data_IF_646688861566
#
_entry.id   IF_646688861566
#
_cell.length_a   1.000
_cell.length_b   1.000
_cell.length_c   1.000
_cell.angle_alpha   90.00
_cell.angle_beta   90.00
_cell.angle_gamma   90.00
#
_symmetry.space_group_name_H-M   'P 1'
#
loop_
_entity.id
_entity.type
_entity.pdbx_description
1 polymer ?
#
# COMPACT_ATOMS: atom_id res chain seq x y z
N UNK A 1 15.78 19.24 5.67
CA UNK A 1 16.47 19.63 7.46
C UNK A 1 15.29 19.00 8.52
N UNK A 2 15.87 17.66 8.93
CA UNK A 2 15.23 17.11 9.65
C UNK A 2 15.01 16.85 11.41
N UNK A 3 14.33 17.66 12.09
CA UNK A 3 13.66 17.89 13.13
C UNK A 3 12.92 16.09 13.62
N UNK A 4 13.82 15.24 14.75
CA UNK A 4 13.03 14.09 15.26
C UNK A 4 11.99 15.24 16.33
N UNK A 5 10.88 14.93 16.49
CA UNK A 5 10.15 14.78 18.29
C UNK A 5 10.43 13.73 19.18
N UNK A 6 11.04 13.78 20.04
CA UNK A 6 10.99 13.21 21.38
C UNK A 6 9.84 13.53 21.72
N UNK A 7 9.07 12.62 22.64
CA UNK A 7 7.96 12.91 23.25
C UNK A 7 8.14 12.39 24.61
N UNK A 8 8.51 13.46 26.11
CA UNK A 8 8.77 12.77 27.40
C UNK A 8 7.10 13.38 27.70
N UNK A 9 7.52 11.86 28.58
CA UNK A 9 5.70 11.95 29.36
C UNK A 9 6.33 12.50 30.48
N UNK A 10 5.20 12.95 31.55
CA UNK A 10 5.26 13.77 32.52
C UNK A 10 5.42 13.09 33.64
N UNK A 11 6.13 13.35 34.70
CA UNK A 11 6.14 12.72 36.28
C UNK A 11 5.41 13.56 37.07
N UNK A 12 4.18 13.72 37.65
CA UNK A 12 3.44 14.57 38.35
C UNK A 12 4.10 14.45 40.29
N UNK A 13 4.67 16.08 40.38
CA UNK A 13 5.00 16.56 41.40
C UNK A 13 3.80 16.49 42.42
N UNK A 14 3.88 15.48 43.65
CA UNK A 14 3.49 15.78 45.02
C UNK A 14 3.89 15.80 46.36
N UNK A 15 4.22 16.81 47.07
CA UNK A 15 4.10 17.54 48.14
C UNK A 15 5.03 16.95 49.38
N UNK A 16 5.82 17.53 49.56
CA UNK A 16 6.90 17.49 50.71
C UNK A 16 5.95 18.47 51.55
N UNK A 17 6.14 17.77 52.86
CA UNK A 17 5.53 18.23 54.20
C UNK A 17 6.46 17.59 54.79
N UNK A 18 7.56 18.47 55.53
CA UNK A 18 8.26 18.77 57.01
C UNK A 18 8.04 18.30 58.25
N UNK A 19 8.08 16.84 58.43
CA UNK A 19 8.34 16.69 59.72
C UNK A 19 9.60 16.23 60.80
N UNK A 20 10.13 16.82 61.28
CA UNK A 20 11.73 16.87 62.13
C UNK A 20 11.28 15.25 63.49
N UNK A 21 12.04 14.51 63.41
CA UNK A 21 12.74 13.89 64.57
C UNK A 21 13.61 12.81 64.73
N UNK A 22 14.48 13.06 65.00
CA UNK A 22 15.01 11.38 65.63
C UNK A 22 15.75 10.63 64.93
N UNK A 23 17.41 11.36 64.53
CA UNK A 23 17.90 9.91 64.29
C UNK A 23 18.38 9.22 64.98
N UNK A 24 17.53 7.97 64.80
CA UNK A 24 17.88 7.09 65.20
C UNK A 24 18.32 5.95 63.89
N UNK A 25 19.89 5.63 63.76
CA UNK A 25 20.72 4.88 62.63
C UNK A 25 19.74 3.52 62.82
N UNK A 26 18.42 3.29 61.64
CA UNK A 26 17.97 2.09 61.54
C UNK A 26 19.17 1.75 61.05
N UNK A 27 19.53 0.27 61.51
CA UNK A 27 20.44 -0.42 61.05
C UNK A 27 20.13 -0.82 59.61
N UNK A 28 21.34 -0.05 58.76
CA UNK A 28 21.68 -1.04 57.35
C UNK A 28 21.95 -2.15 57.75
N UNK A 29 20.72 -3.48 57.32
CA UNK A 29 20.81 -4.33 57.45
C UNK A 29 21.33 -5.31 56.42
N UNK A 30 22.85 -5.19 56.55
CA UNK A 30 23.67 -6.10 55.42
C UNK A 30 23.16 -7.06 55.31
N UNK A 31 22.12 -7.75 54.39
CA UNK A 31 22.05 -8.84 54.16
C UNK A 31 22.91 -10.09 54.24
N UNK A 32 24.32 -9.53 53.82
CA UNK A 32 24.80 -10.44 53.36
C UNK A 32 25.68 -10.97 54.80
N UNK A 33 25.22 -11.90 55.74
CA UNK A 33 25.71 -12.68 57.05
C UNK A 33 26.83 -13.50 56.62
N UNK A 34 27.37 -13.41 57.53
CA UNK A 34 28.65 -14.41 57.48
C UNK A 34 28.90 -14.80 59.16
N UNK A 35 29.00 -15.89 59.20
CA UNK A 35 29.08 -16.68 60.77
C UNK A 35 29.95 -17.47 60.70
N UNK A 36 30.52 -17.39 62.09
CA UNK A 36 31.69 -18.87 62.54
C UNK A 36 30.54 -19.92 63.38
N UNK A 37 29.19 -20.08 63.71
CA UNK A 37 28.48 -20.69 63.30
C UNK A 37 27.30 -21.05 62.73
N UNK A 38 26.69 -20.31 61.89
CA UNK A 38 26.06 -20.56 60.81
C UNK A 38 24.65 -21.50 61.35
N UNK A 39 24.25 -22.02 60.44
CA UNK A 39 22.70 -22.93 60.88
C UNK A 39 22.85 -24.16 61.91
N UNK A 40 21.86 -24.13 62.71
CA UNK A 40 21.62 -24.66 63.37
C UNK A 40 20.54 -25.43 63.39
N UNK A 41 19.74 -27.10 63.35
CA UNK A 41 18.54 -26.95 63.85
C UNK A 41 18.50 -27.87 66.00
N UNK A 42 17.20 -26.85 65.92
CA UNK A 42 16.53 -27.37 67.36
C UNK A 42 15.21 -27.60 67.26
N UNK A 43 15.32 -29.00 67.77
CA UNK A 43 13.95 -29.76 67.55
C UNK A 43 13.18 -29.75 66.62
N UNK A 44 13.61 -30.06 65.32
CA UNK A 44 13.24 -30.16 63.88
C UNK A 44 12.83 -28.74 63.44
N UNK A 45 13.65 -27.41 64.22
CA UNK A 45 13.51 -26.01 63.64
C UNK A 45 14.89 -26.04 63.09
N UNK A 46 14.81 -25.37 61.74
CA UNK A 46 15.92 -24.50 61.63
C UNK A 46 16.45 -22.86 61.84
N UNK A 47 17.54 -22.73 62.35
CA UNK A 47 17.99 -21.36 63.17
C UNK A 47 19.41 -21.11 62.09
N UNK A 48 19.68 -19.63 62.59
CA UNK A 48 20.72 -19.12 61.94
C UNK A 48 21.94 -18.20 63.05
N UNK A 49 22.46 -18.90 63.31
CA UNK A 49 22.82 -18.53 64.25
C UNK A 49 24.82 -17.31 64.10
N UNK A 50 24.61 -16.19 64.60
CA UNK A 50 25.99 -15.32 64.59
C UNK A 50 26.91 -15.52 65.20
N UNK A 51 27.94 -14.77 64.97
CA UNK A 51 29.19 -15.50 65.72
C UNK A 51 29.38 -15.09 67.13
N UNK A 52 28.31 -14.11 67.52
CA UNK A 52 27.86 -13.77 69.01
C UNK A 52 27.04 -14.46 69.98
N UNK A 53 26.84 -15.80 69.02
CA UNK A 53 25.71 -16.65 69.68
C UNK A 53 24.53 -16.54 69.47
N UNK A 54 24.40 -15.09 69.05
CA UNK A 54 22.66 -14.68 69.05
C UNK A 54 22.35 -15.00 67.57
N UNK A 55 20.37 -15.40 67.17
CA UNK A 55 19.63 -16.13 66.52
C UNK A 55 19.76 -14.98 65.43
N UNK A 56 19.94 -14.97 64.35
CA UNK A 56 19.39 -13.76 63.01
C UNK A 56 17.81 -14.32 63.16
N UNK A 57 17.47 -12.66 62.97
CA UNK A 57 16.28 -12.82 62.32
C UNK A 57 15.37 -11.93 60.78
N UNK A 58 14.72 -12.09 60.24
CA UNK A 58 14.05 -11.37 59.23
C UNK A 58 15.15 -12.02 58.01
N UNK A 59 15.33 -11.38 56.80
CA UNK A 59 15.78 -11.88 55.34
C UNK A 59 17.68 -11.71 56.05
N UNK A 60 17.85 -12.88 55.41
CA UNK A 60 19.55 -13.13 55.46
C UNK A 60 19.73 -13.24 54.15
N UNK A 61 21.35 -13.67 53.68
CA UNK A 61 21.90 -14.23 52.79
C UNK A 61 23.41 -14.63 52.36
N UNK A 62 23.35 -15.44 53.54
CA UNK A 62 24.47 -16.32 53.59
C UNK A 62 24.82 -17.57 52.52
N UNK A 63 25.94 -16.93 52.08
CA UNK A 63 26.85 -17.87 51.18
C UNK A 63 26.13 -18.01 49.73
N UNK A 64 25.39 -16.64 49.66
CA UNK A 64 24.64 -16.06 47.99
C UNK A 64 23.05 -16.83 48.19
N UNK A 65 22.89 -17.41 48.93
CA UNK A 65 21.58 -17.94 48.86
C UNK A 65 20.53 -16.89 49.97
N UNK A 66 19.41 -16.52 49.82
CA UNK A 66 18.53 -15.84 50.59
C UNK A 66 17.52 -16.56 50.59
N UNK A 67 17.65 -16.49 52.65
CA UNK A 67 16.65 -17.00 53.13
C UNK A 67 15.89 -15.92 54.63
N UNK A 68 14.96 -16.48 54.96
CA UNK A 68 13.90 -15.97 56.12
C UNK A 68 13.55 -16.17 57.19
N UNK A 69 13.57 -15.87 58.88
CA UNK A 69 13.89 -16.20 59.57
C UNK A 69 12.49 -15.35 60.53
N UNK A 70 11.66 -15.79 61.19
CA UNK A 70 10.91 -15.26 61.57
C UNK A 70 11.31 -14.34 62.77
N UNK A 71 10.66 -13.00 62.60
CA UNK A 71 11.29 -11.76 63.39
C UNK A 71 11.50 -12.27 65.04
N UNK A 72 10.25 -12.87 65.47
CA UNK A 72 10.21 -12.97 66.89
C UNK A 72 10.90 -14.04 67.33
N UNK A 73 10.89 -15.35 66.48
CA UNK A 73 11.88 -16.72 67.23
C UNK A 73 12.97 -17.41 66.51
N UNK A 74 13.03 -16.35 65.27
CA UNK A 74 14.40 -16.72 64.40
C UNK A 74 14.31 -18.20 64.05
N UNK A 75 13.13 -18.51 64.03
CA UNK A 75 12.32 -19.87 63.02
C UNK A 75 12.91 -19.69 61.69
N UNK A 76 13.49 -20.33 60.72
CA UNK A 76 13.89 -20.96 59.62
C UNK A 76 12.73 -20.73 58.56
N UNK A 77 11.74 -19.57 57.88
CA UNK A 77 10.80 -20.00 57.53
C UNK A 77 11.32 -20.74 55.96
N UNK A 78 9.55 -22.02 55.32
CA UNK A 78 9.60 -22.56 54.24
C UNK A 78 8.22 -22.47 54.07
N UNK A 79 7.71 -22.55 52.53
CA UNK A 79 7.13 -22.36 51.65
C UNK A 79 6.57 -20.90 51.67
N UNK A 80 5.06 -20.53 51.49
CA UNK A 80 4.77 -18.73 50.58
C UNK A 80 5.01 -17.87 52.34
N UNK A 81 5.91 -16.98 51.96
CA UNK A 81 5.95 -15.74 52.76
C UNK A 81 5.37 -14.47 52.12
N UNK A 82 4.78 -13.92 52.67
CA UNK A 82 4.43 -12.52 52.72
C UNK A 82 5.22 -11.09 53.17
N UNK A 83 6.20 -10.56 52.67
CA UNK A 83 6.40 -9.56 53.29
C UNK A 83 6.32 -8.03 52.13
N UNK A 84 5.95 -7.48 52.85
CA UNK A 84 5.70 -6.02 52.46
C UNK A 84 4.62 -6.17 51.33
N UNK A 85 3.54 -6.76 51.22
CA UNK A 85 2.84 -7.24 50.29
C UNK A 85 3.26 -7.45 48.99
N UNK A 86 4.57 -8.18 48.90
CA UNK A 86 4.69 -9.36 48.05
C UNK A 86 5.13 -10.38 48.68
N UNK A 87 4.64 -11.68 47.84
CA UNK A 87 4.89 -13.23 48.01
C UNK A 87 6.06 -13.57 47.53
N UNK A 88 6.79 -14.29 48.71
CA UNK A 88 7.74 -15.21 48.13
C UNK A 88 7.72 -16.47 48.38
N UNK A 89 8.51 -17.37 47.37
CA UNK A 89 8.46 -18.53 47.93
C UNK A 89 9.67 -19.08 48.58
N UNK A 90 9.85 -19.61 49.82
CA UNK A 90 10.80 -20.67 50.65
C UNK A 90 10.94 -21.94 50.00
N UNK A 91 11.92 -22.07 49.46
CA UNK A 91 11.89 -24.22 49.22
C UNK A 91 11.70 -24.59 50.79
N UNK A 92 11.78 -26.32 50.44
CA UNK A 92 12.03 -27.11 51.77
C UNK A 92 13.05 -26.91 52.48
N UNK A 93 14.30 -26.24 52.09
CA UNK A 93 15.26 -26.15 52.79
C UNK A 93 15.50 -24.38 52.99
N UNK A 94 14.38 -23.64 53.02
CA UNK A 94 14.51 -22.49 53.66
C UNK A 94 15.08 -21.52 52.01
N UNK A 95 15.39 -21.55 51.13
CA UNK A 95 16.04 -21.15 50.50
C UNK A 95 15.00 -20.24 49.75
N UNK A 96 15.10 -18.89 49.29
CA UNK A 96 14.05 -18.27 48.11
C UNK A 96 14.35 -18.48 46.88
N UNK A 97 13.36 -18.74 46.73
CA UNK A 97 12.84 -19.73 45.18
C UNK A 97 12.84 -18.12 43.97
N UNK A 98 13.73 -18.59 42.88
CA UNK A 98 13.42 -17.67 41.74
C UNK A 98 13.03 -18.40 40.18
N UNK A 99 12.98 -17.84 39.73
CA UNK A 99 12.24 -18.16 38.16
C UNK A 99 10.72 -19.40 38.12
N UNK A 100 10.72 -20.22 37.35
CA UNK A 100 9.45 -21.05 37.10
C UNK A 100 9.48 -22.12 38.30
N UNK A 101 8.22 -22.16 39.37
CA UNK A 101 7.85 -23.17 40.07
C UNK A 101 6.35 -23.63 39.87
N UNK A 102 6.38 -24.98 40.08
CA UNK A 102 5.28 -25.69 39.82
C UNK A 102 5.12 -26.25 41.34
N UNK A 103 3.95 -26.01 41.76
CA UNK A 103 3.52 -26.04 43.39
C UNK A 103 1.76 -26.78 43.11
N UNK A 104 1.73 -27.64 43.47
CA UNK A 104 0.05 -28.62 43.80
C UNK A 104 -0.31 -28.36 42.17
N UNK A 105 0.45 -28.29 41.00
CA UNK A 105 -0.33 -28.74 39.21
C UNK A 105 -0.31 -27.71 39.07
N UNK A 106 -0.36 -26.04 39.84
CA UNK A 106 -0.16 -24.56 38.98
C UNK A 106 0.87 -24.22 39.22
N UNK A 107 1.15 -23.36 37.82
CA UNK A 107 2.76 -22.65 37.99
C UNK A 107 2.36 -20.97 38.12
N UNK A 108 3.70 -20.99 38.96
CA UNK A 108 3.95 -19.48 39.25
C UNK A 108 5.47 -19.57 38.87
N UNK A 109 5.61 -18.27 38.86
CA UNK A 109 6.91 -16.53 38.42
C UNK A 109 7.43 -16.36 39.52
N UNK A 110 8.84 -16.23 39.92
CA UNK A 110 8.77 -15.71 41.20
C UNK A 110 10.22 -14.98 40.22
N UNK A 111 9.69 -13.77 40.38
CA UNK A 111 11.10 -12.77 39.75
C UNK A 111 12.70 -12.31 40.62
N UNK A 112 13.43 -12.14 39.63
CA UNK A 112 14.82 -11.76 40.22
C UNK A 112 14.89 -11.20 41.87
N UNK A 113 14.02 -10.47 42.61
CA UNK A 113 14.08 -10.53 43.82
C UNK A 113 13.25 -11.40 44.97
N UNK A 114 12.56 -12.58 43.54
CA UNK A 114 12.15 -13.58 44.45
C UNK A 114 10.65 -12.96 44.71
N UNK A 115 10.27 -12.03 44.22
CA UNK A 115 8.64 -11.89 44.39
C UNK A 115 7.76 -11.93 43.33
N UNK A 116 6.92 -12.87 43.50
CA UNK A 116 5.55 -13.38 42.82
C UNK A 116 4.81 -12.62 41.67
N UNK A 117 5.43 -13.12 40.70
CA UNK A 117 4.68 -12.37 39.23
C UNK A 117 3.34 -12.27 39.81
N UNK A 118 2.42 -11.54 39.26
CA UNK A 118 1.00 -10.90 39.03
C UNK A 118 0.91 -10.45 37.31
N UNK A 119 0.09 -10.12 36.56
CA UNK A 119 -0.60 -9.50 35.85
C UNK A 119 0.46 -10.46 34.29
N UNK A 120 0.70 -9.56 33.33
CA UNK A 120 1.49 -10.19 31.94
C UNK A 120 2.73 -9.64 32.32
N UNK A 121 3.74 -10.90 31.86
CA UNK A 121 4.98 -11.18 32.27
C UNK A 121 5.38 -11.97 31.38
N UNK A 122 6.87 -11.04 30.42
CA UNK A 122 7.37 -11.67 29.45
C UNK A 122 8.51 -12.42 30.13
N UNK A 123 8.78 -13.67 29.41
CA UNK A 123 9.85 -14.74 30.00
C UNK A 123 10.77 -14.75 28.38
N UNK A 124 11.77 -14.32 28.19
CA UNK A 124 12.26 -14.34 26.60
C UNK A 124 11.25 -14.02 25.59
N UNK A 125 10.90 -14.31 24.82
CA UNK A 125 10.38 -14.24 23.85
C UNK A 125 8.71 -14.35 24.32
N UNK A 126 7.94 -15.12 25.22
CA UNK A 126 6.80 -16.07 25.40
C UNK A 126 6.16 -14.68 26.66
N UNK A 127 5.18 -14.70 25.89
CA UNK A 127 4.23 -13.33 26.94
C UNK A 127 3.32 -14.55 27.95
N UNK A 128 3.14 -14.51 29.53
CA UNK A 128 2.25 -15.27 30.76
C UNK A 128 1.57 -13.94 31.28
N UNK A 129 0.19 -15.10 30.84
CA UNK A 129 -0.47 -13.53 32.50
C UNK A 129 -0.40 -14.71 33.95
N UNK A 130 -0.54 -14.28 34.50
CA UNK A 130 -0.49 -14.62 35.89
C UNK A 130 -1.93 -14.03 36.52
N UNK A 131 -2.49 -14.69 37.16
CA UNK A 131 -3.51 -14.34 37.91
C UNK A 131 -3.20 -13.19 39.49
N UNK A 132 -3.85 -12.64 40.17
CA UNK A 132 -3.79 -12.16 41.57
C UNK A 132 -3.35 -12.95 42.51
N UNK A 133 -3.85 -14.43 42.58
CA UNK A 133 -3.08 -15.21 43.45
C UNK A 133 -1.57 -15.60 42.58
N UNK A 134 -1.29 -15.16 41.47
CA UNK A 134 -0.13 -15.60 40.86
C UNK A 134 -0.25 -16.93 40.78
N UNK A 135 -1.33 -17.61 40.18
CA UNK A 135 -1.11 -18.72 39.20
C UNK A 135 -1.03 -18.38 38.07
N UNK A 136 -0.28 -18.84 36.91
CA UNK A 136 -0.52 -19.11 35.66
C UNK A 136 -1.40 -19.17 34.74
N UNK A 137 -1.91 -18.64 34.10
CA UNK A 137 -3.27 -18.68 33.06
C UNK A 137 -2.87 -19.66 32.15
N UNK A 138 -4.02 -20.55 31.85
CA UNK A 138 -3.37 -22.11 31.14
C UNK A 138 -4.57 -22.30 30.39
N UNK A 139 -5.94 -21.65 30.41
CA UNK A 139 -6.70 -21.79 29.28
C UNK A 139 -6.52 -21.31 27.98
N UNK A 140 -7.22 -22.48 26.64
CA UNK A 140 -6.75 -21.84 25.52
C UNK A 140 -7.95 -21.31 25.22
N UNK A 141 -7.31 -20.13 23.98
CA UNK A 141 -8.23 -19.25 22.87
C UNK A 141 -8.43 -17.52 23.79
N UNK A 142 -8.84 -17.38 23.02
CA UNK A 142 -9.77 -15.57 23.38
C UNK A 142 -9.84 -15.17 24.79
N UNK A 143 -9.43 -14.44 25.19
CA UNK A 143 -9.64 -13.86 27.39
C UNK A 143 -9.26 -12.58 27.05
N UNK A 144 -10.42 -12.18 27.90
CA UNK A 144 -10.34 -10.80 28.14
C UNK A 144 -9.86 -10.27 29.27
N UNK A 145 -8.72 -9.50 29.00
CA UNK A 145 -7.63 -8.74 30.50
C UNK A 145 -8.16 -7.23 30.73
N UNK A 146 -8.25 -6.82 31.51
CA UNK A 146 -8.19 -5.06 31.53
C UNK A 146 -8.47 -4.62 30.29
N UNK A 147 -10.01 -5.32 29.62
CA UNK A 147 -10.99 -4.54 28.57
C UNK A 147 -10.03 -5.00 27.10
N UNK A 148 -8.74 -5.03 27.38
CA UNK A 148 -8.31 -5.87 26.11
C UNK A 148 -8.37 -7.33 26.10
N UNK A 149 -8.43 -7.87 24.93
CA UNK A 149 -8.84 -9.08 24.24
C UNK A 149 -7.15 -9.81 24.13
N UNK A 150 -6.87 -10.94 24.44
CA UNK A 150 -5.68 -11.75 24.13
C UNK A 150 -5.97 -12.94 23.73
N UNK A 151 -4.91 -14.04 22.76
CA UNK A 151 -5.59 -15.36 22.89
C UNK A 151 -4.63 -15.98 23.13
N UNK A 152 -4.94 -17.35 23.88
CA UNK A 152 -4.14 -18.29 24.79
C UNK A 152 -3.36 -19.23 23.98
N UNK A 153 -2.37 -19.33 23.66
CA UNK A 153 -2.12 -20.72 23.38
C UNK A 153 -1.90 -22.16 23.81
N UNK A 154 -1.44 -23.30 23.30
CA UNK A 154 -1.13 -24.10 24.35
C UNK A 154 -0.10 -23.70 25.20
N UNK A 155 0.24 -24.50 26.51
CA UNK A 155 1.06 -24.07 27.40
C UNK A 155 0.62 -22.65 28.32
N UNK A 156 -0.11 -21.89 28.04
CA UNK A 156 -0.49 -20.56 28.49
C UNK A 156 0.38 -19.39 28.42
N UNK A 157 0.58 -19.78 27.00
CA UNK A 157 1.31 -18.55 26.16
C UNK A 157 0.34 -17.42 25.57
N UNK A 158 0.53 -16.10 25.45
CA UNK A 158 -0.22 -15.13 24.62
C UNK A 158 0.35 -15.20 23.43
N UNK A 159 -0.22 -15.46 22.29
CA UNK A 159 -0.74 -15.15 21.08
C UNK A 159 0.21 -13.98 20.86
N UNK A 160 1.33 -13.26 19.40
CA UNK A 160 1.42 -12.10 18.96
C UNK A 160 1.45 -12.43 17.24
N UNK A 161 0.99 -11.30 17.12
CA UNK A 161 0.92 -11.35 15.19
C UNK A 161 -0.40 -12.49 14.99
N UNK A 162 -0.64 -13.46 13.83
CA UNK A 162 -1.86 -13.85 13.15
C UNK A 162 -2.04 -14.93 13.60
N UNK A 163 -3.56 -14.57 14.30
CA UNK A 163 -4.03 -15.92 14.64
C UNK A 163 -4.94 -16.29 13.31
N UNK A 164 -5.26 -17.56 13.21
CA UNK A 164 -6.38 -17.89 12.82
C UNK A 164 -7.45 -18.69 13.57
N UNK A 165 -8.63 -18.39 13.77
CA UNK A 165 -9.43 -19.26 14.70
C UNK A 165 -10.95 -19.07 13.95
N UNK A 166 -11.30 -20.73 13.77
CA UNK A 166 -12.34 -20.86 13.29
C UNK A 166 -12.30 -19.97 11.82
N UNK A 167 -12.10 -20.34 11.28
CA UNK A 167 -11.45 -20.08 9.52
C UNK A 167 -11.92 -18.38 9.61
N UNK A 168 -11.50 -17.84 10.34
CA UNK A 168 -11.34 -16.24 10.87
C UNK A 168 -9.83 -15.83 11.22
N UNK A 169 -9.27 -14.61 10.39
CA UNK A 169 -7.75 -14.26 10.98
C UNK A 169 -8.50 -12.88 11.91
N UNK A 170 -7.30 -12.70 12.87
CA UNK A 170 -6.97 -11.86 13.90
C UNK A 170 -5.50 -11.96 13.82
N UNK A 171 -5.33 -10.45 14.53
CA UNK A 171 -3.99 -9.76 14.70
C UNK A 171 -3.90 -9.52 16.05
N UNK A 172 -2.34 -10.25 16.88
CA UNK A 172 -2.46 -9.61 17.93
C UNK A 172 -1.04 -8.29 18.05
N UNK A 173 -1.00 -7.49 18.39
CA UNK A 173 -0.24 -6.65 19.21
C UNK A 173 1.59 -7.32 19.68
N UNK A 174 2.80 -6.92 19.31
CA UNK A 174 3.81 -7.23 20.06
C UNK A 174 3.37 -7.33 22.39
N UNK A 175 2.90 -6.33 22.66
CA UNK A 175 2.23 -6.51 24.06
C UNK A 175 1.00 -8.07 24.32
N UNK A 176 0.84 -8.58 22.92
CA UNK A 176 -0.31 -9.59 23.05
C UNK A 176 -1.86 -9.25 22.75
N UNK A 177 -2.12 -8.27 22.62
CA UNK A 177 -3.38 -7.51 22.54
C UNK A 177 -3.91 -7.61 21.36
N UNK A 178 -4.95 -7.61 21.09
CA UNK A 178 -5.67 -8.44 19.53
C UNK A 178 -6.10 -6.77 19.25
N UNK A 179 -5.69 -6.73 17.47
CA UNK A 179 -6.30 -5.49 17.13
C UNK A 179 -7.32 -5.11 16.83
N UNK A 180 -8.01 -4.05 16.16
CA UNK A 180 -9.60 -4.18 15.91
C UNK A 180 -9.23 -2.68 15.15
N UNK A 181 -10.11 -2.38 14.46
CA UNK A 181 -10.27 -1.33 13.10
C UNK A 181 -9.21 -1.47 12.38
N UNK A 182 -8.80 -0.18 11.66
CA UNK A 182 -7.78 -0.33 10.37
C UNK A 182 -6.26 -0.09 11.37
N UNK A 183 -5.53 -1.22 10.82
CA UNK A 183 -4.03 -1.20 11.48
C UNK A 183 -2.85 -1.21 10.21
N UNK A 184 -1.54 -0.57 10.00
CA UNK A 184 -0.43 -1.29 9.28
C UNK A 184 -0.07 -1.80 9.53
N UNK A 185 0.54 -3.12 9.09
CA UNK A 185 0.77 -4.67 9.47
C UNK A 185 2.41 -5.05 8.62
N UNK A 186 3.72 -4.40 9.00
CA UNK A 186 4.39 -4.05 8.15
C UNK A 186 4.55 -2.75 7.28
N UNK A 187 4.09 -3.41 5.72
CA UNK A 187 3.81 -2.23 5.10
C UNK A 187 2.60 -2.40 4.20
N UNK A 188 1.49 -3.23 4.90
CA UNK A 188 0.21 -3.34 4.64
C UNK A 188 -0.81 -3.12 5.07
N UNK A 189 -1.47 -2.60 5.15
CA UNK A 189 -2.53 -2.19 5.61
C UNK A 189 -3.93 -2.76 5.37
N UNK A 190 -4.28 -3.43 6.67
CA UNK A 190 -5.81 -4.46 6.80
C UNK A 190 -6.63 -3.51 7.37
N UNK A 191 -7.74 -4.33 8.03
CA UNK A 191 -8.76 -3.81 8.47
C UNK A 191 -9.76 -4.68 9.30
N UNK A 192 -9.97 -4.93 10.22
CA UNK A 192 -10.33 -5.66 12.01
C UNK A 192 -11.77 -5.14 11.84
N UNK A 193 -12.91 -6.22 12.33
CA UNK A 193 -14.00 -5.47 12.76
C UNK A 193 -14.31 -5.46 14.58
N UNK A 194 -15.11 -4.72 14.85
CA UNK A 194 -15.05 -4.79 16.10
C UNK A 194 -14.58 -6.01 17.43
N UNK A 195 -14.83 -7.10 16.60
CA UNK A 195 -14.65 -8.19 17.33
C UNK A 195 -13.10 -9.14 17.41
N UNK A 196 -12.48 -7.80 16.08
CA UNK A 196 -10.89 -8.55 15.45
C UNK A 196 -10.69 -9.27 14.69
N UNK A 197 -12.12 -9.87 13.89
CA UNK A 197 -11.90 -10.35 12.59
C UNK A 197 -11.04 -9.57 11.90
N UNK A 198 -10.34 -10.13 10.92
CA UNK A 198 -9.36 -9.53 9.52
C UNK A 198 -11.02 -9.32 8.82
N UNK A 199 -11.32 -8.36 7.90
CA UNK A 199 -12.50 -8.28 7.12
C UNK A 199 -11.33 -8.12 5.49
N UNK A 200 -12.54 -8.96 4.35
CA UNK A 200 -11.73 -9.14 2.92
C UNK A 200 -13.30 -8.47 2.06
N UNK A 201 -13.03 -7.69 0.93
CA UNK A 201 -13.66 -6.88 -0.05
C UNK A 201 -14.23 -5.65 0.29
N UNK A 202 -15.15 -4.93 0.24
CA UNK A 202 -15.38 -3.76 0.46
C UNK A 202 -15.96 -3.38 1.78
N UNK A 203 -15.04 -2.57 2.03
CA UNK A 203 -15.31 -2.37 3.68
C UNK A 203 -15.46 -0.59 3.08
N UNK A 204 -16.03 0.18 4.21
CA UNK A 204 -16.41 1.53 4.72
C UNK A 204 -15.54 1.49 5.54
N UNK A 205 -14.73 2.64 5.44
CA UNK A 205 -14.10 2.95 6.72
C UNK A 205 -14.12 5.00 6.94
N UNK A 206 -14.41 5.47 7.71
CA UNK A 206 -14.56 6.73 7.80
C UNK A 206 -15.45 7.73 6.65
N UNK A 207 -16.10 6.74 5.59
CA UNK A 207 -17.19 7.46 4.27
C UNK A 207 -16.45 7.15 3.36
N UNK A 208 -15.07 6.45 3.12
CA UNK A 208 -14.68 5.94 2.18
C UNK A 208 -14.03 4.65 1.68
N UNK A 209 -14.57 4.29 0.98
CA UNK A 209 -14.61 2.95 0.61
C UNK A 209 -13.41 2.20 -0.01
N UNK A 210 -12.99 1.05 0.70
CA UNK A 210 -11.50 0.26 0.42
C UNK A 210 -11.90 -0.91 -0.10
N UNK A 211 -11.02 -1.57 -1.47
CA UNK A 211 -11.66 -2.66 -1.33
C UNK A 211 -10.07 -3.87 -0.78
N UNK A 212 -10.44 -4.66 0.29
CA UNK A 212 -9.44 -5.79 0.95
C UNK A 212 -9.55 -6.94 0.02
N UNK A 213 -8.18 -7.17 -0.05
CA UNK A 213 -7.73 -8.34 -1.13
C UNK A 213 -8.21 -9.75 -0.24
N UNK A 214 -8.50 -10.76 -0.49
CA UNK A 214 -8.49 -12.46 0.12
C UNK A 214 -7.63 -12.72 1.00
N UNK A 215 -6.35 -11.99 0.55
CA UNK A 215 -5.32 -11.90 1.81
C UNK A 215 -5.48 -11.03 2.99
N UNK A 216 -6.30 -10.23 2.85
CA UNK A 216 -6.30 -8.88 3.81
C UNK A 216 -6.18 -7.49 3.59
N UNK A 217 -4.93 -7.66 2.61
CA UNK A 217 -4.03 -6.62 1.96
C UNK A 217 -5.18 -5.61 1.45
N UNK A 218 -5.10 -4.13 1.99
CA UNK A 218 -5.93 -3.37 1.24
C UNK A 218 -5.30 -2.95 -0.90
N UNK A 219 -6.12 -3.17 -1.71
CA UNK A 219 -6.26 -2.99 -2.70
C UNK A 219 -5.33 -1.48 -3.09
N UNK A 220 -4.68 -0.86 -4.33
CA UNK A 220 -4.39 0.05 -4.82
C UNK A 220 -4.58 0.14 -6.66
N UNK A 221 -4.61 0.95 -7.10
CA UNK A 221 -4.42 0.69 -8.68
C UNK A 221 -5.79 0.15 -9.24
N UNK A 222 -5.93 -0.13 -10.65
CA UNK A 222 -6.86 -1.01 -11.15
C UNK A 222 -7.65 -2.59 -10.66
N UNK A 223 -8.97 -2.19 -10.27
CA UNK A 223 -9.02 -4.13 -9.91
C UNK A 223 -10.43 -4.04 -10.65
N UNK A 224 -10.53 -5.64 -10.79
CA UNK A 224 -11.50 -5.97 -11.92
C UNK A 224 -12.55 -6.80 -10.93
N UNK A 225 -13.78 -6.54 -10.21
CA UNK A 225 -14.90 -7.47 -10.07
C UNK A 225 -15.84 -8.26 -10.61
N UNK A 226 -15.82 -9.19 -11.03
CA UNK A 226 -16.39 -9.84 -12.23
C UNK A 226 -16.84 -9.04 -13.43
N UNK A 227 -16.31 -8.09 -13.89
CA UNK A 227 -16.56 -7.48 -15.20
C UNK A 227 -16.32 -6.15 -15.07
N UNK A 228 -16.64 -5.72 -13.69
CA UNK A 228 -16.71 -4.47 -13.47
C UNK A 228 -15.27 -3.58 -13.13
N UNK A 229 -14.64 -3.07 -13.53
CA UNK A 229 -13.51 -2.08 -13.38
C UNK A 229 -13.87 -1.25 -11.96
N UNK A 230 -12.99 -1.28 -11.38
CA UNK A 230 -12.96 -0.18 -10.46
C UNK A 230 -11.32 0.56 -9.94
N UNK A 231 -10.94 1.69 -9.89
CA UNK A 231 -9.44 2.38 -9.36
C UNK A 231 -9.74 2.78 -8.09
N UNK A 232 -8.69 2.44 -7.33
CA UNK A 232 -8.36 3.14 -6.04
C UNK A 232 -7.14 3.35 -5.71
N UNK A 233 -6.91 4.39 -5.07
CA UNK A 233 -6.10 5.62 -4.71
C UNK A 233 -4.87 4.87 -4.62
N UNK A 234 -3.73 5.62 -4.08
CA UNK A 234 -2.42 4.69 -3.92
C UNK A 234 -2.99 4.55 -2.19
N UNK A 235 -3.64 5.61 -1.58
CA UNK A 235 -4.22 5.66 -0.16
C UNK A 235 -5.20 4.16 0.06
N UNK A 236 -5.36 3.31 -1.25
CA UNK A 236 -6.53 2.89 -0.82
C UNK A 236 -7.90 2.67 -0.98
N UNK A 237 -8.24 3.82 -1.42
CA UNK A 237 -9.62 4.33 -1.18
C UNK A 237 -10.08 4.60 -2.65
N UNK A 238 -11.32 4.11 -2.36
CA UNK A 238 -12.18 3.94 -4.12
C UNK A 238 -12.17 5.51 -4.43
N UNK A 239 -11.73 5.68 -5.73
CA UNK A 239 -11.79 6.68 -6.50
C UNK A 239 -13.20 6.68 -7.07
N UNK A 240 -13.45 8.21 -7.19
CA UNK A 240 -15.05 8.50 -7.91
C UNK A 240 -14.71 9.53 -9.40
N UNK A 241 -15.95 9.45 -10.23
CA UNK A 241 -15.38 10.65 -11.45
C UNK A 241 -14.18 10.87 -11.92
N UNK A 242 -14.11 11.76 -12.43
CA UNK A 242 -12.94 11.51 -13.19
C UNK A 242 -11.29 10.75 -12.42
N UNK A 243 -10.68 9.99 -13.34
CA UNK A 243 -8.87 9.48 -12.69
C UNK A 243 -7.91 9.33 -13.85
N UNK A 244 -6.94 9.52 -14.08
CA UNK A 244 -5.73 9.73 -14.71
C UNK A 244 -4.89 8.32 -14.17
N UNK A 245 -4.68 7.49 -15.53
CA UNK A 245 -3.66 6.18 -15.39
C UNK A 245 -2.66 6.73 -16.23
N UNK A 246 -1.57 5.66 -16.44
CA UNK A 246 -0.73 5.73 -17.15
C UNK A 246 -0.16 6.95 -18.14
N UNK A 247 -0.20 8.28 -17.36
CA UNK A 247 0.44 9.22 -17.92
C UNK A 247 -0.38 10.00 -18.31
N UNK A 248 -1.25 9.95 -19.11
CA UNK A 248 -2.02 10.78 -20.58
C UNK A 248 -3.57 9.95 -20.63
N UNK A 249 -4.04 8.67 -20.11
CA UNK A 249 -5.24 8.59 -20.37
C UNK A 249 -6.26 8.66 -19.07
N UNK A 250 -7.34 9.02 -19.51
CA UNK A 250 -8.56 9.48 -18.73
C UNK A 250 -9.47 8.57 -18.53
N UNK A 251 -10.42 7.59 -17.56
CA UNK A 251 -11.38 6.97 -17.45
C UNK A 251 -12.25 8.25 -15.98
N UNK A 252 -13.50 7.67 -16.69
CA UNK A 252 -14.82 8.21 -15.50
C UNK A 252 -15.07 6.73 -14.78
N UNK A 253 -15.29 7.04 -13.11
CA UNK A 253 -15.66 6.09 -12.35
C UNK A 253 -16.78 6.88 -12.26
N UNK A 254 -17.69 5.82 -11.80
CA UNK A 254 -19.57 6.52 -11.97
C UNK A 254 -19.49 6.84 -10.04
N UNK A 255 -20.20 7.77 -9.78
CA UNK A 255 -20.33 8.69 -8.47
C UNK A 255 -20.79 7.94 -7.73
N UNK A 256 -21.74 7.26 -7.88
CA UNK A 256 -22.44 6.37 -6.91
C UNK A 256 -21.60 5.10 -6.20
N UNK A 257 -21.23 4.52 -7.06
CA UNK A 257 -20.75 2.74 -7.47
C UNK A 257 -18.88 2.42 -7.04
N UNK A 258 -18.43 3.67 -7.72
CA UNK A 258 -17.76 3.32 -8.31
C UNK A 258 -16.86 2.51 -9.39
N UNK A 259 -17.44 1.79 -10.12
CA UNK A 259 -17.47 1.03 -11.61
C UNK A 259 -17.10 2.44 -12.69
N UNK A 260 -15.92 2.00 -13.24
CA UNK A 260 -15.87 2.26 -14.27
C UNK A 260 -16.80 2.62 -15.93
N UNK A 261 -17.35 3.61 -16.07
CA UNK A 261 -18.02 3.56 -17.52
C UNK A 261 -17.33 3.42 -18.71
N UNK A 262 -18.01 2.38 -19.62
CA UNK A 262 -17.21 2.41 -21.15
C UNK A 262 -18.48 2.92 -22.07
N UNK A 263 -18.63 2.91 -23.01
CA UNK A 263 -19.64 3.34 -24.12
C UNK A 263 -20.67 4.30 -24.57
N UNK A 264 -20.09 5.23 -23.66
CA UNK A 264 -20.96 6.41 -22.80
C UNK A 264 -20.08 7.76 -23.43
N UNK A 265 -20.56 9.40 -23.32
CA UNK A 265 -20.54 10.28 -23.19
C UNK A 265 -20.52 11.07 -21.79
N UNK A 266 -19.33 11.73 -21.18
CA UNK A 266 -19.15 12.59 -19.89
C UNK A 266 -18.65 13.91 -20.09
N UNK A 267 -19.53 14.67 -19.54
CA UNK A 267 -18.99 16.21 -20.08
C UNK A 267 -18.52 16.50 -21.22
N UNK A 268 -19.34 15.74 -21.99
CA UNK A 268 -19.10 15.86 -23.76
C UNK A 268 -17.77 15.26 -24.34
N UNK A 269 -16.84 14.49 -23.88
CA UNK A 269 -16.23 13.62 -23.67
C UNK A 269 -16.74 11.66 -24.04
N UNK A 270 -16.09 11.44 -25.49
CA UNK A 270 -16.72 10.00 -25.67
C UNK A 270 -15.93 9.51 -24.59
N UNK A 271 -16.43 8.36 -24.31
CA UNK A 271 -15.40 7.02 -23.69
C UNK A 271 -15.93 5.72 -24.17
N UNK A 272 -15.18 5.12 -24.35
CA UNK A 272 -14.44 4.06 -25.49
C UNK A 272 -14.94 2.87 -24.85
N UNK A 273 -15.14 1.41 -25.75
CA UNK A 273 -14.94 0.11 -24.63
C UNK A 273 -14.13 -0.11 -23.93
N UNK A 274 -13.17 0.27 -24.07
CA UNK A 274 -12.15 0.17 -23.20
C UNK A 274 -11.98 0.74 -21.88
N UNK A 275 -13.21 2.23 -21.29
CA UNK A 275 -13.47 3.00 -21.10
C UNK A 275 -12.67 4.54 -20.77
N UNK A 276 -11.51 4.26 -21.73
CA UNK A 276 -10.57 6.22 -22.07
C UNK A 276 -11.75 6.91 -22.42
N UNK A 277 -11.14 7.83 -22.52
CA UNK A 277 -11.80 9.08 -22.72
C UNK A 277 -10.70 9.42 -23.82
N UNK A 278 -11.62 9.56 -25.04
CA UNK A 278 -11.14 10.16 -26.23
C UNK A 278 -11.50 11.77 -26.53
N UNK A 279 -10.42 12.37 -26.57
CA UNK A 279 -11.05 14.27 -27.47
C UNK A 279 -11.76 14.16 -28.42
N UNK A 280 -13.21 14.03 -28.11
CA UNK A 280 -14.43 14.90 -28.96
C UNK A 280 -13.73 15.99 -29.18
N UNK A 281 -13.38 16.83 -30.82
CA UNK A 281 -13.08 17.66 -31.16
C UNK A 281 -14.66 18.39 -31.11
N UNK A 282 -14.99 19.56 -30.70
CA UNK A 282 -16.26 19.97 -30.63
C UNK A 282 -16.71 20.55 -31.97
N UNK A 283 -17.27 20.17 -32.64
CA UNK A 283 -17.97 20.70 -34.00
C UNK A 283 -17.21 22.21 -34.05
N UNK A 284 -16.40 22.50 -34.95
CA UNK A 284 -16.42 23.91 -35.05
C UNK A 284 -17.56 24.72 -35.51
N UNK A 285 -17.92 25.56 -34.56
CA UNK A 285 -18.88 26.73 -34.67
C UNK A 285 -19.20 27.12 -35.91
N UNK A 286 -20.20 26.85 -37.21
CA UNK A 286 -20.51 26.81 -38.28
C UNK A 286 -20.78 28.56 -38.24
N UNK A 287 -19.46 29.69 -38.41
CA UNK A 287 -19.84 30.28 -39.18
C UNK A 287 -20.20 30.48 -40.79
N UNK A 288 -21.36 30.62 -41.36
CA UNK A 288 -21.77 30.80 -42.81
C UNK A 288 -21.22 31.83 -43.44
N UNK A 289 -20.07 32.10 -43.76
CA UNK A 289 -19.52 32.50 -45.33
C UNK A 289 -18.34 32.11 -45.52
N UNK A 290 -18.66 31.79 -46.83
CA UNK A 290 -17.04 31.74 -48.24
C UNK A 290 -17.37 30.86 -48.94
N UNK A 291 -17.65 30.88 -50.32
CA UNK A 291 -18.15 29.80 -51.22
C UNK A 291 -17.07 29.60 -51.58
N UNK A 292 -16.10 28.26 -51.49
CA UNK A 292 -14.79 27.77 -52.35
C UNK A 292 -14.16 26.78 -51.75
N UNK A 293 -12.97 27.35 -50.81
CA UNK A 293 -12.49 26.62 -49.89
C UNK A 293 -12.96 26.31 -48.43
N UNK A 294 -13.91 27.04 -48.18
CA UNK A 294 -14.74 26.53 -46.34
C UNK A 294 -15.52 25.07 -46.18
N UNK A 295 -15.72 25.13 -47.55
CA UNK A 295 -16.64 23.79 -47.90
C UNK A 295 -16.12 22.53 -47.79
N UNK A 296 -14.60 22.67 -48.83
CA UNK A 296 -13.13 21.62 -49.22
C UNK A 296 -12.93 21.34 -47.59
N UNK A 297 -12.08 22.64 -46.74
CA UNK A 297 -11.59 22.37 -45.65
C UNK A 297 -12.77 21.38 -44.15
N UNK A 298 -13.90 21.81 -44.70
CA UNK A 298 -15.09 21.39 -43.73
C UNK A 298 -14.77 19.92 -43.74
N UNK A 299 -15.30 19.65 -45.32
CA UNK A 299 -15.11 17.80 -46.43
C UNK A 299 -14.04 17.31 -45.54
N UNK A 300 -12.66 18.12 -45.11
CA UNK A 300 -11.58 17.50 -45.06
C UNK A 300 -11.82 16.97 -43.58
N UNK A 301 -11.89 18.19 -42.58
CA UNK A 301 -12.22 17.84 -41.44
C UNK A 301 -13.12 16.80 -40.88
N UNK A 302 -14.32 16.93 -41.50
CA UNK A 302 -15.32 15.39 -41.11
C UNK A 302 -14.38 14.25 -41.59
N UNK A 303 -14.40 14.33 -42.54
CA UNK A 303 -13.58 12.97 -43.41
C UNK A 303 -12.79 12.04 -42.33
N UNK A 304 -11.68 13.23 -41.82
CA UNK A 304 -10.56 13.01 -40.52
C UNK A 304 -11.62 12.49 -39.34
N UNK A 305 -12.80 12.96 -38.94
CA UNK A 305 -12.85 12.56 -37.47
C UNK A 305 -13.64 11.40 -37.67
N UNK A 306 -14.32 11.64 -39.05
CA UNK A 306 -15.53 9.80 -38.94
C UNK A 306 -14.14 8.68 -39.44
N UNK A 307 -12.99 9.44 -39.89
CA UNK A 307 -11.98 7.84 -40.14
C UNK A 307 -11.24 7.41 -38.76
N UNK A 308 -10.91 9.04 -37.73
CA UNK A 308 -10.33 8.82 -36.87
C UNK A 308 -11.23 8.12 -35.90
N UNK A 309 -12.53 8.10 -35.96
CA UNK A 309 -13.45 7.18 -35.02
C UNK A 309 -13.90 5.99 -35.63
N UNK A 310 -13.53 5.48 -36.56
CA UNK A 310 -13.52 4.67 -37.24
C UNK A 310 -12.66 3.44 -37.42
N UNK A 311 -11.12 3.70 -36.94
CA UNK A 311 -10.12 3.36 -37.13
C UNK A 311 -9.40 3.20 -35.35
N UNK A 312 -10.15 4.62 -34.64
CA UNK A 312 -9.37 4.67 -33.17
C UNK A 312 -7.95 5.81 -33.32
N UNK A 313 -7.86 6.66 -33.67
CA UNK A 313 -6.73 7.34 -34.36
C UNK A 313 -7.19 8.25 -33.97
N UNK A 314 -5.54 9.20 -33.24
CA UNK A 314 -5.81 10.56 -33.10
C UNK A 314 -5.94 11.64 -34.62
N UNK A 315 -7.13 12.87 -34.43
CA UNK A 315 -7.20 13.23 -35.79
C UNK A 315 -5.90 14.18 -35.81
N UNK A 316 -5.29 14.80 -35.11
CA UNK A 316 -4.19 15.62 -35.05
C UNK A 316 -2.95 15.08 -35.94
N UNK A 317 -2.97 13.11 -35.32
CA UNK A 317 -1.65 12.57 -36.29
C UNK A 317 -2.30 12.84 -37.63
N UNK A 318 -3.54 12.39 -37.92
CA UNK A 318 -4.07 12.40 -39.63
C UNK A 318 -4.09 13.83 -39.82
N UNK A 319 -4.28 14.52 -39.68
CA UNK A 319 -3.96 16.08 -40.04
C UNK A 319 -2.53 16.46 -39.73
N UNK A 320 -1.92 16.07 -38.96
CA UNK A 320 -0.16 16.37 -39.21
C UNK A 320 0.23 15.45 -40.54
N UNK A 321 -0.11 14.20 -40.79
CA UNK A 321 0.51 13.46 -42.04
C UNK A 321 -0.39 14.39 -43.73
N UNK A 322 -1.63 14.67 -43.11
CA UNK A 322 -1.89 15.65 -44.55
C UNK A 322 -1.18 16.71 -44.82
N UNK A 323 -0.83 17.09 -43.91
CA UNK A 323 0.02 18.57 -43.78
C UNK A 323 1.02 18.54 -44.63
N UNK A 324 1.67 17.06 -44.34
CA UNK A 324 3.29 17.26 -44.47
C UNK A 324 2.60 16.35 -46.22
N UNK A 325 2.19 15.73 -46.66
CA UNK A 325 1.73 14.96 -47.92
C UNK A 325 1.34 16.43 -48.85
N UNK A 326 0.26 16.96 -48.57
CA UNK A 326 -0.39 17.62 -49.60
C UNK A 326 -0.37 18.89 -49.26
N UNK A 327 -0.08 19.67 -47.78
CA UNK A 327 -0.37 20.68 -47.27
C UNK A 327 -1.53 20.85 -47.52
N UNK A 328 -2.75 20.55 -46.87
CA UNK A 328 -4.32 20.20 -47.47
C UNK A 328 -5.12 20.44 -49.11
N UNK A 329 -4.11 20.26 -49.97
CA UNK A 329 -4.56 20.27 -51.34
C UNK A 329 -5.07 19.08 -51.48
N UNK A 330 -6.18 18.51 -52.12
CA UNK A 330 -7.24 17.74 -52.49
C UNK A 330 -6.66 16.90 -53.87
N UNK A 331 -5.63 17.81 -54.37
CA UNK A 331 -5.62 17.64 -55.90
C UNK A 331 -4.09 17.64 -55.95
N UNK A 332 -3.17 17.46 -55.00
CA UNK A 332 -1.83 17.49 -55.67
C UNK A 332 -1.35 15.88 -55.86
N UNK A 333 -0.22 15.83 -56.66
CA UNK A 333 0.07 15.00 -57.13
C UNK A 333 1.34 14.60 -57.03
N UNK A 334 2.16 13.61 -56.37
CA UNK A 334 3.72 13.81 -56.44
C UNK A 334 4.66 13.59 -57.49
N UNK A 335 5.61 13.58 -57.71
CA UNK A 335 6.14 13.32 -59.12
C UNK A 335 6.39 11.76 -59.24
N UNK A 336 5.96 10.75 -58.01
CA UNK A 336 6.29 9.46 -57.93
C UNK A 336 4.29 8.61 -58.69
N UNK A 337 3.70 9.87 -59.01
CA UNK A 337 1.90 9.97 -59.09
C UNK A 337 1.29 8.91 -58.16
N UNK A 338 1.64 9.26 -56.43
CA UNK A 338 0.89 9.38 -55.35
C UNK A 338 -0.30 10.69 -55.10
N UNK A 339 -1.35 10.80 -55.06
CA UNK A 339 -2.80 11.38 -55.08
C UNK A 339 -3.14 11.82 -53.71
N UNK A 340 -4.00 12.95 -54.14
CA UNK A 340 -4.67 13.56 -52.70
C UNK A 340 -4.03 13.87 -51.55
N UNK A 341 -5.06 13.77 -50.54
CA UNK A 341 -4.37 14.87 -49.40
C UNK A 341 -3.31 14.12 -48.45
N UNK A 342 -3.46 12.68 -48.32
CA UNK A 342 -2.45 11.65 -47.88
C UNK A 342 -1.80 11.03 -48.41
N UNK A 343 -1.48 11.23 -49.94
CA UNK A 343 -0.46 11.44 -51.09
C UNK A 343 -0.34 9.67 -51.54
N UNK A 344 -2.01 8.71 -51.83
CA UNK A 344 -1.82 7.68 -51.68
C UNK A 344 -1.42 7.39 -53.05
N UNK A 345 -0.58 5.61 -53.59
CA UNK A 345 -0.40 5.22 -54.52
C UNK A 345 -1.34 5.02 -55.32
N UNK A 346 -1.71 5.18 -56.94
CA UNK A 346 -2.67 4.26 -57.34
C UNK A 346 -2.93 2.68 -57.52
N UNK A 347 -1.94 1.72 -57.42
CA UNK A 347 -1.68 0.31 -56.93
C UNK A 347 -2.16 0.10 -55.69
N UNK A 348 -2.65 0.77 -54.81
CA UNK A 348 -3.22 0.86 -53.39
C UNK A 348 -4.71 0.67 -53.45
N UNK A 349 -4.73 1.51 -53.95
CA UNK A 349 -6.65 1.74 -54.20
C UNK A 349 -7.48 0.33 -54.08
N UNK A 350 -7.45 -0.23 -55.08
CA UNK A 350 -8.45 -1.79 -54.54
C UNK A 350 -8.15 -2.30 -53.43
N UNK A 351 -7.28 -2.02 -52.60
CA UNK A 351 -7.01 -2.40 -51.47
C UNK A 351 -7.19 -1.92 -50.08
N UNK A 352 -7.35 -0.39 -50.61
CA UNK A 352 -7.77 0.75 -49.37
C UNK A 352 -9.27 0.92 -49.54
N UNK A 353 -9.53 0.26 -50.96
CA UNK A 353 -11.38 0.53 -51.00
C UNK A 353 -11.23 2.11 -51.72
N UNK A 354 -10.63 2.21 -52.66
CA UNK A 354 -10.88 3.39 -53.58
C UNK A 354 -10.81 3.14 -54.51
N UNK A 355 -11.63 4.49 -55.48
CA UNK A 355 -11.99 4.26 -56.71
C UNK A 355 -11.25 5.55 -57.43
N UNK A 356 -11.05 6.66 -56.75
CA UNK A 356 -10.30 7.89 -57.28
C UNK A 356 -9.72 8.55 -55.66
N UNK A 357 -8.08 8.70 -55.95
CA UNK A 357 -7.17 9.28 -55.25
C UNK A 357 -7.66 10.88 -55.06
N UNK A 358 -8.25 11.15 -55.78
CA UNK A 358 -8.63 12.83 -55.43
C UNK A 358 -10.08 13.07 -54.27
N UNK A 359 -10.33 11.69 -54.64
CA UNK A 359 -11.78 12.46 -53.67
C UNK A 359 -11.36 12.15 -52.26
N UNK A 360 -12.23 13.28 -51.51
CA UNK A 360 -11.42 13.40 -49.78
C UNK A 360 -11.93 12.59 -48.99
N UNK A 361 -12.96 12.30 -49.13
CA UNK A 361 -13.47 10.92 -48.14
C UNK A 361 -12.75 9.73 -48.17
N UNK A 362 -12.58 9.04 -49.92
CA UNK A 362 -11.80 8.05 -49.82
C UNK A 362 -10.41 8.21 -49.58
N UNK A 363 -9.68 9.46 -50.17
CA UNK A 363 -8.32 9.32 -49.99
C UNK A 363 -7.84 9.03 -48.23
N UNK A 364 -8.92 10.22 -47.29
CA UNK A 364 -8.64 10.26 -46.04
C UNK A 364 -9.18 8.86 -45.15
N UNK A 365 -9.90 8.35 -45.69
CA UNK A 365 -10.35 6.73 -45.02
C UNK A 365 -9.19 5.65 -45.51
N UNK A 366 -8.96 5.82 -46.59
CA UNK A 366 -7.71 4.87 -46.95
C UNK A 366 -6.19 5.42 -46.50
N UNK A 367 -6.04 6.71 -46.27
CA UNK A 367 -4.75 6.90 -45.55
C UNK A 367 -4.62 6.74 -44.14
N UNK A 368 -6.05 6.91 -43.21
CA UNK A 368 -6.27 6.23 -42.06
C UNK A 368 -5.84 5.19 -42.17
N UNK A 369 -6.56 4.00 -42.78
CA UNK A 369 -6.73 2.80 -42.81
C UNK A 369 -5.40 2.05 -42.66
N UNK A 370 -4.40 2.53 -43.66
CA UNK A 370 -2.90 2.22 -43.65
C UNK A 370 -2.15 2.44 -42.52
N UNK A 371 -2.63 3.95 -42.15
CA UNK A 371 -1.69 4.41 -40.75
C UNK A 371 -2.11 3.81 -39.49
N UNK A 372 -3.19 3.09 -39.69
CA UNK A 372 -4.01 2.12 -38.75
C UNK A 372 -2.83 0.77 -38.91
N UNK A 373 -3.04 0.03 -39.96
CA UNK A 373 -2.25 -0.97 -40.21
C UNK A 373 -0.66 -1.12 -39.50
N UNK A 374 -0.14 0.02 -40.00
CA UNK A 374 1.38 -0.01 -39.54
C UNK A 374 1.41 0.69 -37.91
N UNK A 375 0.43 1.03 -37.46
CA UNK A 375 0.50 1.32 -36.05
C UNK A 375 0.50 0.02 -35.34
N UNK A 376 -0.45 -0.72 -35.64
CA UNK A 376 -0.53 -1.99 -35.22
C UNK A 376 0.28 -3.11 -35.65
N UNK A 377 1.26 -2.82 -36.90
CA UNK A 377 2.75 -3.65 -37.15
C UNK A 377 3.39 -3.50 -36.44
N UNK A 378 3.72 -2.28 -35.82
CA UNK A 378 4.54 -1.94 -34.91
C UNK A 378 4.41 -1.52 -33.75
N UNK A 379 3.50 -2.12 -32.79
CA UNK A 379 3.16 -1.98 -31.67
C UNK A 379 2.28 -0.72 -31.21
N UNK A 380 1.97 0.39 -31.77
CA UNK A 380 1.95 1.45 -31.67
C UNK A 380 2.59 2.59 -31.44
N UNK A 381 3.73 2.05 -32.01
CA UNK A 381 4.42 3.17 -32.40
C UNK A 381 4.82 3.92 -32.97
N UNK A 382 4.32 5.27 -32.88
CA UNK A 382 3.79 6.43 -33.64
C UNK A 382 5.07 6.60 -34.59
N UNK A 383 6.29 7.25 -34.38
CA UNK A 383 7.14 7.59 -34.97
C UNK A 383 7.56 6.52 -36.06
N UNK A 384 7.85 5.16 -35.73
CA UNK A 384 7.75 4.08 -36.52
C UNK A 384 6.74 3.82 -37.54
N UNK A 385 5.50 4.00 -37.26
CA UNK A 385 4.36 3.95 -38.53
C UNK A 385 4.39 5.06 -39.27
N UNK A 386 5.03 6.29 -39.02
CA UNK A 386 4.78 7.30 -39.79
C UNK A 386 6.23 7.35 -40.38
N UNK A 387 7.24 6.83 -40.37
CA UNK A 387 8.76 5.69 -41.02
C UNK A 387 7.87 5.22 -41.85
N UNK A 388 7.17 4.38 -41.74
CA UNK A 388 6.34 3.21 -42.46
C UNK A 388 5.52 3.67 -43.61
N UNK A 389 5.10 4.76 -43.74
CA UNK A 389 3.96 5.58 -43.97
C UNK A 389 4.63 6.36 -45.53
N UNK A 390 5.84 6.24 -45.16
CA UNK A 390 6.41 7.02 -46.05
C UNK A 390 7.59 6.52 -46.93
N UNK A 391 8.20 5.23 -46.54
CA UNK A 391 8.97 4.18 -46.76
C UNK A 391 8.49 3.00 -47.18
N UNK A 392 8.05 2.70 -46.70
CA UNK A 392 6.73 1.45 -46.77
C UNK A 392 7.03 0.49 -45.52
N UNK A 393 6.43 -0.35 -45.25
CA UNK A 393 6.51 -1.25 -43.87
C UNK A 393 7.95 -2.18 -44.25
N UNK A 394 8.28 -2.82 -45.41
CA UNK A 394 8.77 -3.43 -45.47
C UNK A 394 10.35 -2.51 -45.70
N UNK A 395 10.78 -1.95 -45.97
CA UNK A 395 12.06 -1.27 -45.58
C UNK A 395 11.96 -0.80 -44.28
N UNK A 396 11.61 -0.23 -43.23
CA UNK A 396 11.37 -0.54 -41.85
C UNK A 396 12.26 -1.81 -41.14
N UNK A 397 11.34 -2.73 -41.48
CA UNK A 397 11.57 -4.25 -41.21
C UNK A 397 13.20 -4.30 -41.84
N UNK A 398 13.44 -4.29 -43.11
CA UNK A 398 14.64 -4.84 -43.74
C UNK A 398 15.83 -4.01 -42.84
N UNK A 399 15.89 -2.57 -42.38
CA UNK A 399 16.89 -1.89 -41.66
C UNK A 399 17.20 -2.01 -40.68
N UNK A 400 15.82 -2.84 -40.02
CA UNK A 400 15.99 -3.53 -38.59
C UNK A 400 15.55 -2.22 -37.73
N UNK A 401 14.77 -1.12 -37.84
CA UNK A 401 13.43 -0.27 -36.97
C UNK A 401 13.33 -0.95 -35.87
N UNK A 402 13.20 -0.89 -34.24
CA UNK A 402 12.41 -1.56 -33.81
C UNK A 402 11.96 -0.29 -32.60
N UNK A 403 13.24 0.59 -32.22
CA UNK A 403 12.35 1.57 -31.51
C UNK A 403 12.62 2.72 -32.35
N UNK A 404 12.78 4.18 -31.45
CA UNK A 404 12.86 5.31 -32.10
C UNK A 404 14.25 5.97 -32.34
N UNK A 405 14.93 4.91 -31.12
CA UNK A 405 16.48 5.05 -31.72
C UNK A 405 17.07 4.80 -33.05
N UNK A 406 16.92 3.57 -32.87
CA UNK A 406 16.70 2.79 -34.36
C UNK A 406 16.47 3.89 -35.75
N UNK A 407 15.99 4.83 -35.76
CA UNK A 407 15.16 5.31 -36.84
C UNK A 407 16.63 6.22 -37.54
N UNK A 408 17.46 6.34 -37.10
CA UNK A 408 18.75 6.53 -37.36
C UNK A 408 19.36 5.93 -38.74
N UNK A 409 18.78 4.58 -38.79
CA UNK A 409 19.06 3.58 -39.62
C UNK A 409 18.42 3.69 -41.24
N UNK A 410 17.38 4.25 -41.42
CA UNK A 410 16.54 4.85 -42.14
C UNK A 410 17.13 6.33 -43.06
N UNK A 411 17.06 6.53 -44.44
CA UNK A 411 17.63 6.84 -45.14
C UNK A 411 17.62 8.78 -44.57
N UNK A 412 18.07 9.70 -44.65
CA UNK A 412 17.91 11.18 -44.66
C UNK A 412 16.64 11.27 -44.79
N UNK A 413 15.92 11.65 -45.98
CA UNK A 413 14.72 12.01 -46.12
C UNK A 413 13.57 11.12 -45.34
N UNK A 414 13.71 10.49 -45.03
CA UNK A 414 12.27 9.59 -43.94
C UNK A 414 12.68 9.96 -42.73
N UNK A 415 13.72 9.88 -41.82
CA UNK A 415 13.94 11.20 -40.83
C UNK A 415 13.61 12.18 -40.78
N UNK A 416 13.39 13.35 -41.98
CA UNK A 416 13.55 14.51 -41.74
C UNK A 416 11.66 14.51 -41.89
N UNK A 417 10.95 13.61 -42.48
CA UNK A 417 9.79 13.20 -43.00
C UNK A 417 9.01 13.00 -41.59
N UNK A 418 9.51 11.83 -40.97
CA UNK A 418 9.11 11.65 -39.32
C UNK A 418 9.23 12.83 -38.95
N UNK A 419 9.76 13.75 -38.77
CA UNK A 419 10.26 14.84 -37.41
C UNK A 419 9.84 16.04 -37.62
N UNK A 420 8.61 16.09 -39.31
CA UNK A 420 7.72 17.21 -39.80
C UNK A 420 7.57 16.85 -39.61
N UNK A 421 6.62 15.59 -39.72
CA UNK A 421 5.05 15.23 -39.03
C UNK A 421 5.21 15.18 -37.66
N UNK A 422 6.09 15.07 -36.99
CA UNK A 422 5.86 15.19 -35.31
C UNK A 422 6.10 17.14 -34.79
N UNK A 423 6.67 17.09 -36.00
CA UNK A 423 6.32 19.24 -35.43
C UNK A 423 5.14 19.15 -35.56
N UNK A 424 4.33 18.89 -36.93
CA UNK A 424 3.46 19.48 -37.00
C UNK A 424 2.04 18.38 -35.84
N UNK A 425 2.40 17.36 -35.60
CA UNK A 425 1.55 16.57 -34.63
C UNK A 425 1.56 17.23 -33.04
N UNK A 426 2.64 17.79 -32.66
CA UNK A 426 2.77 18.82 -31.57
C UNK A 426 2.48 19.94 -31.75
N UNK A 427 2.10 21.01 -32.57
CA UNK A 427 1.36 22.07 -33.03
C UNK A 427 -0.25 21.91 -32.97
N UNK A 428 -0.44 22.85 -31.76
CA UNK A 428 -1.76 23.28 -31.13
C UNK A 428 -2.19 23.66 -32.60
N UNK A 429 -1.91 24.76 -33.01
CA UNK A 429 -2.07 25.37 -34.17
C UNK A 429 -2.63 24.49 -35.51
N UNK A 430 -2.10 23.09 -35.99
CA UNK A 430 -2.80 22.41 -36.66
C UNK A 430 -4.35 21.98 -37.17
N UNK A 431 -4.83 22.50 -35.61
CA UNK A 431 -5.83 22.56 -35.92
C UNK A 431 -7.02 23.34 -36.15
N UNK A 432 -6.61 24.62 -35.96
CA UNK A 432 -6.79 25.69 -36.34
C UNK A 432 -6.44 26.85 -37.81
N UNK A 433 -5.20 26.06 -38.43
CA UNK A 433 -4.30 26.75 -39.15
C UNK A 433 -4.39 26.16 -40.30
N UNK A 434 -5.94 25.42 -40.86
CA UNK A 434 -6.69 25.48 -42.05
C UNK A 434 -6.39 27.22 -42.53
N UNK A 435 -5.63 27.97 -42.70
CA UNK A 435 -5.40 28.99 -43.42
C UNK A 435 -6.67 30.12 -42.89
N UNK A 436 -6.66 30.93 -41.99
CA UNK A 436 -7.12 32.10 -42.25
C UNK A 436 -8.99 32.12 -42.48
N UNK A 437 -9.76 31.92 -41.20
CA UNK A 437 -11.22 32.02 -41.57
C UNK A 437 -11.54 32.97 -40.86
N UNK A 438 -10.56 33.75 -40.68
CA UNK A 438 -11.40 35.36 -40.08
C UNK A 438 -10.21 36.13 -40.87
N UNK A 439 -11.01 37.20 -41.86
CA UNK A 439 -10.07 38.18 -42.40
C UNK A 439 -9.34 38.89 -41.78
N UNK A 440 -8.39 40.03 -42.49
CA UNK A 440 -8.20 41.21 -42.06
C UNK A 440 -8.97 42.03 -41.45
#
# INVERSE_FOLDING_TARGET
MNIKKVLTVLSALIALSFIPTLNVQADVTDTNITSSIGWKNENGSWYYYKSDNTKAIGWIKPDNNWYHLDEYSGKMTTGWLEDKGNWYYMDDNGAMVKGWKKLDGDWYLLTDSGARATGIQQDNSNLYYFKDSGVMATNIGWTKINDKWYYFDKDGKIHTGWIENNDKWYYSNDDGSMVTGTDKIGNITYVFSDTGEMETGWVNVNNNWYYFNTDGSVATGWINLDGAWYYLNDNGSMATGWVTSNGSDYYYLDPTSGKMLTDTTIDGYKIGSDGKRYKTFNQIPLSTSSKGSGDTMKKIYNSVNDSANKYGLDSKLILAIIKAESDFDPKATSSSGATGLMQIMPQNYSYLGMTDGYDIEQNIDGGSKLLKEYLNQFNGDVKIAIAAYNAGPQNVKKDGVLSDDDLCKMSQGVQDYVERVMQYYKDESIAIDGKNLIET
#
